data_IF_750714376081
#
_entry.id   IF_750714376081
#
_cell.length_a   1.000
_cell.length_b   1.000
_cell.length_c   1.000
_cell.angle_alpha   90.00
_cell.angle_beta   90.00
_cell.angle_gamma   90.00
#
_symmetry.space_group_name_H-M   'P 1'
#
loop_
_entity.id
_entity.type
_entity.pdbx_description
1 polymer ?
#
# COMPACT_ATOMS: atom_id res chain seq x y z
N UNK A 1 27.96 20.84 19.23
CA UNK A 1 26.83 19.85 19.67
C UNK A 1 25.85 19.33 18.01
N UNK A 2 26.21 18.25 17.58
CA UNK A 2 25.51 17.79 16.39
C UNK A 2 23.89 17.58 17.08
N UNK A 3 23.00 18.37 16.48
CA UNK A 3 21.96 17.42 17.09
C UNK A 3 21.67 16.20 16.54
N UNK A 4 21.45 15.27 17.74
CA UNK A 4 20.81 14.07 17.56
C UNK A 4 20.05 13.73 16.18
N UNK A 5 20.07 13.32 15.22
CA UNK A 5 19.17 12.81 14.23
C UNK A 5 18.00 11.65 15.12
N UNK A 6 16.76 12.65 15.79
CA UNK A 6 16.09 11.80 16.12
C UNK A 6 15.36 10.50 15.59
N UNK A 7 14.97 9.86 16.43
CA UNK A 7 13.74 8.73 15.64
C UNK A 7 12.52 8.98 15.31
N UNK A 8 12.03 8.40 13.84
CA UNK A 8 10.87 8.85 13.48
C UNK A 8 10.32 7.28 13.56
N UNK A 9 8.95 7.48 14.48
CA UNK A 9 8.16 6.19 14.29
C UNK A 9 7.22 6.13 13.54
N UNK A 10 6.66 5.22 13.00
CA UNK A 10 5.08 5.07 12.07
C UNK A 10 4.58 5.35 12.91
N UNK A 11 2.99 6.00 12.37
CA UNK A 11 2.17 6.26 13.29
C UNK A 11 0.93 5.05 12.33
N UNK A 12 0.21 3.91 12.95
CA UNK A 12 -0.69 3.10 12.18
C UNK A 12 -2.16 3.49 12.89
N UNK A 13 -3.16 3.10 11.67
CA UNK A 13 -4.08 2.96 12.61
C UNK A 13 -4.40 2.02 13.70
N UNK A 14 -4.83 2.67 14.47
CA UNK A 14 -5.24 1.39 15.84
C UNK A 14 -5.55 0.31 15.09
N UNK A 15 -4.93 -0.47 15.89
CA UNK A 15 -4.88 -2.50 16.11
C UNK A 15 -6.37 -2.75 16.19
N UNK A 16 -7.28 -2.19 16.57
CA UNK A 16 -8.62 -2.34 17.33
C UNK A 16 -9.34 -2.29 16.10
N UNK A 17 -9.06 -1.05 14.96
CA UNK A 17 -9.83 -0.76 13.89
C UNK A 17 -9.07 -1.84 12.88
N UNK A 18 -8.01 -1.89 12.89
CA UNK A 18 -7.77 -2.75 11.45
C UNK A 18 -8.33 -3.76 11.54
N UNK A 19 -8.39 -4.78 13.10
CA UNK A 19 -8.89 -6.33 13.40
C UNK A 19 -10.52 -6.08 12.76
N UNK A 20 -11.34 -5.52 13.83
CA UNK A 20 -12.34 -5.01 13.50
C UNK A 20 -12.60 -5.11 11.92
N UNK A 21 -12.04 -4.22 11.00
CA UNK A 21 -12.23 -4.37 9.27
C UNK A 21 -12.31 -6.00 9.13
N UNK A 22 -11.09 -6.43 9.39
CA UNK A 22 -10.88 -8.17 9.29
C UNK A 22 -11.81 -9.16 8.97
N UNK A 23 -12.31 -8.62 10.45
CA UNK A 23 -13.60 -9.56 10.90
C UNK A 23 -14.78 -9.20 10.09
N UNK A 24 -15.32 -8.13 9.94
CA UNK A 24 -16.09 -7.38 9.09
C UNK A 24 -16.20 -8.89 7.53
N UNK A 25 -14.67 -8.41 6.96
CA UNK A 25 -14.84 -9.01 5.39
C UNK A 25 -15.41 -10.79 6.19
N UNK A 26 -14.84 -11.32 7.31
CA UNK A 26 -14.79 -12.61 7.64
C UNK A 26 -16.34 -13.20 8.30
N UNK A 27 -16.60 -12.59 8.85
CA UNK A 27 -18.36 -12.53 9.04
C UNK A 27 -19.68 -12.79 8.46
N UNK A 28 -19.73 -12.31 7.24
CA UNK A 28 -20.21 -12.40 6.23
C UNK A 28 -19.82 -13.50 5.44
N UNK A 29 -18.68 -14.27 5.23
CA UNK A 29 -19.03 -15.38 4.97
C UNK A 29 -19.10 -16.87 5.75
N UNK A 30 -18.96 -16.08 7.37
CA UNK A 30 -19.16 -17.70 7.83
C UNK A 30 -21.15 -17.36 7.82
N UNK A 31 -21.42 -16.56 8.12
CA UNK A 31 -22.60 -16.37 8.23
C UNK A 31 -23.72 -16.84 6.76
N UNK A 32 -22.72 -16.78 5.29
CA UNK A 32 -23.53 -17.38 4.46
C UNK A 32 -23.36 -18.75 4.08
N UNK A 33 -22.27 -19.51 4.61
CA UNK A 33 -21.84 -20.95 4.70
C UNK A 33 -22.65 -21.61 5.80
N UNK A 34 -23.28 -20.60 7.25
CA UNK A 34 -24.30 -21.43 7.75
C UNK A 34 -25.41 -21.46 7.33
N UNK A 35 -25.72 -20.43 6.67
CA UNK A 35 -27.51 -20.50 5.70
C UNK A 35 -27.20 -21.43 4.47
N UNK A 36 -26.28 -21.42 3.47
CA UNK A 36 -25.74 -22.41 3.06
C UNK A 36 -26.23 -23.92 3.38
N UNK A 37 -25.24 -23.90 4.43
CA UNK A 37 -25.35 -25.47 5.40
C UNK A 37 -27.24 -25.72 5.41
N UNK A 38 -28.04 -24.60 6.20
CA UNK A 38 -29.34 -25.03 6.40
C UNK A 38 -29.86 -25.54 5.24
N UNK A 39 -30.25 -24.49 3.93
CA UNK A 39 -30.49 -24.92 2.66
C UNK A 39 -30.20 -26.00 2.29
N UNK A 40 -28.96 -26.82 2.54
CA UNK A 40 -28.31 -28.25 2.39
C UNK A 40 -29.10 -28.65 2.91
N UNK A 41 -29.05 -28.85 4.28
CA UNK A 41 -30.11 -29.69 5.13
C UNK A 41 -31.43 -30.48 4.95
N UNK A 42 -32.32 -28.94 4.96
CA UNK A 42 -34.00 -28.90 4.26
C UNK A 42 -33.41 -29.47 3.02
N UNK A 43 -32.94 -29.17 2.13
CA UNK A 43 -33.19 -29.98 0.52
C UNK A 43 -32.99 -31.52 0.83
N UNK A 44 -32.06 -31.77 1.43
CA UNK A 44 -31.69 -33.16 1.38
C UNK A 44 -32.78 -34.42 2.08
N UNK A 45 -33.09 -33.31 3.28
CA UNK A 45 -34.64 -33.87 4.07
C UNK A 45 -35.75 -33.94 3.39
N UNK A 46 -36.10 -32.80 2.38
CA UNK A 46 -37.47 -32.93 1.28
C UNK A 46 -37.56 -33.97 0.14
N UNK A 47 -38.12 -35.18 0.25
CA UNK A 47 -37.94 -36.26 -0.88
C UNK A 47 -38.56 -35.13 -2.12
N UNK A 48 -39.00 -33.74 -2.57
CA UNK A 48 -39.26 -33.52 -3.41
C UNK A 48 -38.53 -32.81 -3.95
N UNK A 49 -37.08 -32.49 -3.88
CA UNK A 49 -35.82 -31.38 -4.36
C UNK A 49 -35.23 -32.30 -5.27
N UNK A 50 -34.70 -31.55 -6.16
CA UNK A 50 -33.73 -32.00 -7.46
C UNK A 50 -32.26 -32.30 -6.84
N UNK A 51 -31.94 -33.62 -6.47
CA UNK A 51 -30.55 -33.84 -6.16
C UNK A 51 -29.39 -33.19 -6.96
N UNK A 52 -29.53 -32.30 -8.36
CA UNK A 52 -28.84 -31.07 -8.33
C UNK A 52 -28.48 -30.07 -7.38
N UNK A 53 -29.75 -29.42 -6.84
CA UNK A 53 -30.10 -28.13 -5.81
C UNK A 53 -29.30 -28.48 -4.93
N UNK A 54 -29.15 -30.18 -4.04
CA UNK A 54 -28.15 -30.43 -2.97
C UNK A 54 -27.08 -30.67 -3.20
N UNK A 55 -26.47 -30.79 -4.44
CA UNK A 55 -25.06 -30.67 -4.55
C UNK A 55 -24.54 -29.52 -4.83
N UNK A 56 -25.30 -28.50 -5.02
CA UNK A 56 -25.11 -26.91 -5.81
C UNK A 56 -25.24 -26.50 -4.25
N UNK A 57 -25.94 -26.54 -3.31
CA UNK A 57 -26.00 -25.71 -1.74
C UNK A 57 -24.51 -26.30 -1.35
N UNK A 58 -24.25 -27.62 -1.31
CA UNK A 58 -23.51 -28.04 -0.62
C UNK A 58 -21.92 -27.76 -1.15
N UNK A 59 -21.80 -27.73 -3.00
CA UNK A 59 -20.37 -27.27 -3.36
C UNK A 59 -20.52 -25.70 -2.75
N UNK A 60 -21.43 -24.43 -2.67
CA UNK A 60 -21.32 -23.25 -1.80
C UNK A 60 -20.86 -23.22 -0.60
N UNK A 61 -21.47 -24.12 0.13
CA UNK A 61 -21.12 -24.20 1.57
C UNK A 61 -19.41 -24.44 1.65
N UNK A 62 -18.96 -25.38 0.91
CA UNK A 62 -17.64 -25.87 0.78
C UNK A 62 -16.58 -24.76 0.68
N UNK A 63 -16.96 -23.62 -0.74
CA UNK A 63 -16.02 -22.78 -1.22
C UNK A 63 -15.96 -21.76 -0.04
N UNK A 64 -17.30 -21.62 0.26
CA UNK A 64 -17.45 -20.37 1.71
C UNK A 64 -16.86 -20.44 2.79
N UNK A 65 -17.13 -21.84 3.29
CA UNK A 65 -16.37 -22.30 4.36
C UNK A 65 -14.81 -22.54 4.22
N UNK A 66 -14.18 -22.94 2.84
CA UNK A 66 -12.96 -23.13 2.57
C UNK A 66 -12.38 -21.51 2.80
N UNK A 67 -12.93 -20.54 2.13
CA UNK A 67 -12.91 -19.46 2.13
C UNK A 67 -12.73 -18.73 3.02
N UNK A 68 -13.67 -18.83 4.28
CA UNK A 68 -13.46 -18.23 5.82
C UNK A 68 -12.63 -18.86 6.51
N UNK A 69 -12.14 -19.84 6.74
CA UNK A 69 -11.13 -20.78 7.04
C UNK A 69 -9.93 -20.24 6.42
N UNK A 70 -9.42 -20.13 5.44
CA UNK A 70 -8.09 -19.66 5.05
C UNK A 70 -8.10 -18.59 5.48
N UNK A 71 -9.05 -17.80 5.47
CA UNK A 71 -9.19 -15.86 6.09
C UNK A 71 -8.26 -15.98 7.50
N UNK A 72 -9.21 -16.60 8.11
CA UNK A 72 -8.78 -17.13 9.50
C UNK A 72 -7.40 -17.19 9.60
N UNK A 73 -7.03 -18.39 8.70
CA UNK A 73 -5.88 -19.07 9.09
C UNK A 73 -4.30 -17.76 8.83
N UNK A 74 -4.91 -17.19 7.67
CA UNK A 74 -4.04 -16.11 7.21
C UNK A 74 -3.58 -15.10 8.33
N UNK A 75 -5.08 -14.50 9.28
CA UNK A 75 -5.16 -13.44 10.24
C UNK A 75 -4.61 -14.44 11.36
N UNK A 76 -4.42 -15.81 11.28
CA UNK A 76 -3.55 -16.03 12.83
C UNK A 76 -2.34 -16.85 12.33
N UNK A 77 -1.67 -16.93 11.09
CA UNK A 77 -0.40 -17.35 10.73
C UNK A 77 0.58 -16.06 11.07
N UNK A 78 1.40 -16.38 11.57
CA UNK A 78 3.06 -15.92 11.80
C UNK A 78 2.96 -14.69 11.93
N UNK A 79 2.33 -13.85 12.70
CA UNK A 79 2.08 -12.08 13.02
C UNK A 79 3.93 -11.83 13.49
N UNK A 80 4.44 -12.41 14.08
CA UNK A 80 6.19 -12.22 14.04
C UNK A 80 6.97 -12.01 12.99
N UNK A 81 6.28 -12.38 11.86
CA UNK A 81 7.17 -12.27 11.22
C UNK A 81 6.34 -11.35 9.85
N UNK A 82 6.05 -10.40 10.48
CA UNK A 82 4.72 -9.92 9.52
C UNK A 82 5.25 -8.39 9.55
N UNK A 83 5.47 -7.48 8.95
CA UNK A 83 6.15 -6.10 9.40
C UNK A 83 4.61 -5.40 9.83
N UNK A 84 4.94 -4.27 10.72
CA UNK A 84 4.24 -3.25 11.34
C UNK A 84 4.29 -2.15 11.76
N UNK A 85 5.49 -2.09 12.01
CA UNK A 85 5.87 -0.39 11.81
C UNK A 85 7.13 -0.40 11.73
N UNK A 86 7.43 0.82 11.19
CA UNK A 86 8.98 1.63 10.66
C UNK A 86 9.20 2.37 11.53
N UNK A 87 10.73 2.54 11.59
CA UNK A 87 11.84 3.63 12.80
C UNK A 87 12.38 3.91 11.55
N UNK A 88 12.81 4.81 11.45
CA UNK A 88 13.73 5.99 10.78
C UNK A 88 14.49 6.66 11.51
N UNK A 89 15.88 6.13 11.76
CA UNK A 89 16.87 6.93 12.49
C UNK A 89 18.13 7.09 12.18
N UNK A 90 19.49 7.19 12.46
CA UNK A 90 20.61 7.53 11.99
C UNK A 90 21.35 6.33 11.29
N UNK A 91 20.69 5.14 11.00
CA UNK A 91 21.37 4.11 10.04
C UNK A 91 20.37 4.06 8.81
N UNK A 92 19.01 4.26 9.07
CA UNK A 92 18.07 4.30 7.76
C UNK A 92 16.67 3.91 8.25
N UNK A 93 16.15 3.33 7.48
CA UNK A 93 15.01 2.96 8.12
C UNK A 93 14.98 1.16 8.10
N UNK A 94 13.80 0.92 9.32
CA UNK A 94 14.20 -0.25 9.92
C UNK A 94 12.64 -0.60 9.46
N UNK A 95 12.63 -2.19 9.14
CA UNK A 95 11.47 -2.56 9.23
C UNK A 95 11.03 -3.78 10.70
N UNK A 96 9.90 -3.14 11.50
CA UNK A 96 9.98 -3.41 12.56
C UNK A 96 8.40 -4.93 12.51
N UNK A 97 8.99 -5.79 12.93
CA UNK A 97 7.31 -6.76 13.54
C UNK A 97 7.06 -6.28 14.83
N UNK A 98 6.02 -6.35 15.29
CA UNK A 98 5.11 -6.76 16.66
C UNK A 98 5.79 -6.56 17.61
N UNK A 99 6.52 -7.36 18.09
CA UNK A 99 7.87 -7.30 18.61
C UNK A 99 8.84 -6.05 18.65
N UNK A 100 9.00 -5.19 17.72
CA UNK A 100 9.68 -4.68 17.67
C UNK A 100 11.25 -4.77 17.30
N UNK A 101 11.02 -6.51 16.45
CA UNK A 101 12.07 -7.31 15.70
C UNK A 101 12.05 -6.44 14.46
N UNK A 102 13.77 -5.88 14.19
CA UNK A 102 14.20 -5.98 12.64
C UNK A 102 14.11 -6.90 11.72
N UNK A 103 13.23 -7.11 10.96
CA UNK A 103 12.56 -7.88 9.70
C UNK A 103 13.40 -7.70 8.44
N UNK A 104 13.80 -6.39 8.18
CA UNK A 104 14.56 -5.65 7.17
C UNK A 104 14.98 -4.16 7.09
N UNK A 105 15.88 -3.97 6.56
CA UNK A 105 16.72 -2.81 6.78
C UNK A 105 16.88 -1.87 5.49
N UNK A 106 16.71 -0.69 5.08
CA UNK A 106 17.72 0.03 4.29
C UNK A 106 18.53 0.92 4.84
N UNK A 107 20.09 0.98 4.89
CA UNK A 107 20.84 1.77 6.14
C UNK A 107 21.20 2.86 4.85
N UNK A 108 21.09 3.97 5.22
CA UNK A 108 22.00 4.99 4.64
C UNK A 108 23.39 5.01 3.98
N UNK A 109 24.65 4.00 4.84
CA UNK A 109 25.59 3.43 4.28
C UNK A 109 25.87 2.63 2.67
N UNK A 110 24.82 1.88 3.08
CA UNK A 110 24.28 0.84 1.67
C UNK A 110 24.20 1.13 0.61
N UNK A 111 23.28 2.51 0.53
CA UNK A 111 22.84 3.43 -0.85
C UNK A 111 23.99 3.74 -1.50
N UNK A 112 23.62 3.79 -2.73
CA UNK A 112 24.26 3.60 -4.09
C UNK A 112 24.22 5.08 -4.81
N UNK A 113 24.52 5.55 -5.85
CA UNK A 113 24.89 6.34 -6.72
C UNK A 113 24.19 5.58 -7.98
N UNK A 114 23.45 6.49 -8.85
CA UNK A 114 22.87 5.62 -10.32
C UNK A 114 24.10 5.50 -10.98
N UNK A 115 24.19 3.85 -11.52
CA UNK A 115 25.34 3.98 -12.96
C UNK A 115 24.86 4.46 -14.22
N UNK A 116 23.52 4.57 -14.34
CA UNK A 116 22.94 5.44 -15.49
C UNK A 116 23.08 7.22 -15.45
N UNK A 117 23.31 7.59 -16.33
CA UNK A 117 23.52 8.99 -15.91
C UNK A 117 22.32 10.07 -16.28
N UNK A 118 21.19 9.54 -16.77
CA UNK A 118 20.12 9.90 -16.85
C UNK A 118 18.68 9.91 -15.41
N UNK A 119 19.10 8.46 -14.95
CA UNK A 119 18.60 8.57 -13.78
C UNK A 119 19.57 9.01 -12.27
N UNK A 120 18.70 9.81 -11.31
CA UNK A 120 19.18 10.19 -10.21
C UNK A 120 19.14 9.16 -9.32
N UNK A 121 19.98 9.43 -8.01
CA UNK A 121 20.12 8.66 -7.10
C UNK A 121 19.25 8.13 -6.38
N UNK A 122 17.99 9.06 -6.16
CA UNK A 122 16.74 9.10 -5.28
C UNK A 122 15.46 9.53 -6.39
N UNK A 123 14.83 8.73 -6.58
CA UNK A 123 13.73 9.13 -7.55
C UNK A 123 12.51 8.84 -7.39
N UNK A 124 11.27 8.90 -7.91
CA UNK A 124 10.14 8.44 -8.05
C UNK A 124 9.55 8.34 -8.97
N UNK A 125 8.75 6.83 -9.02
CA UNK A 125 8.06 6.31 -10.12
C UNK A 125 6.83 5.55 -9.85
N UNK A 126 5.66 5.73 -11.31
CA UNK A 126 4.18 5.02 -10.95
C UNK A 126 4.83 3.27 -10.91
N UNK A 127 3.81 2.82 -10.06
CA UNK A 127 4.03 1.17 -9.65
C UNK A 127 3.76 0.29 -10.93
N UNK A 128 3.36 1.22 -12.17
CA UNK A 128 2.85 0.12 -13.29
C UNK A 128 3.73 0.99 -14.56
N UNK A 129 4.21 0.19 -15.29
CA UNK A 129 4.65 0.79 -16.72
C UNK A 129 3.55 0.92 -17.70
N UNK A 130 2.06 1.05 -17.23
CA UNK A 130 1.11 0.85 -18.47
C UNK A 130 0.56 2.41 -18.22
N UNK A 131 -0.22 2.38 -19.55
CA UNK A 131 -0.35 3.85 -20.47
C UNK A 131 -1.25 4.54 -19.30
N UNK A 132 -1.78 4.02 -18.08
CA UNK A 132 -2.60 4.48 -16.96
C UNK A 132 -2.01 4.31 -15.82
N UNK A 133 -0.59 5.22 -15.78
CA UNK A 133 0.21 5.33 -14.37
C UNK A 133 -0.55 5.77 -12.96
N UNK A 134 -0.32 4.88 -11.89
CA UNK A 134 -0.87 4.59 -11.01
C UNK A 134 -1.02 6.06 -10.36
N UNK A 135 -1.86 6.50 -9.69
CA UNK A 135 -2.04 8.30 -9.16
C UNK A 135 -0.88 8.38 -8.06
N UNK A 136 -0.54 7.64 -7.46
CA UNK A 136 0.66 7.18 -6.44
C UNK A 136 1.87 6.64 -6.81
N UNK A 137 3.01 7.40 -6.01
CA UNK A 137 3.94 7.52 -7.09
C UNK A 137 4.95 6.56 -5.89
N UNK A 138 6.18 5.85 -6.05
CA UNK A 138 6.61 4.72 -5.35
C UNK A 138 8.21 5.55 -4.85
N UNK A 139 8.63 5.35 -3.74
CA UNK A 139 10.14 5.55 -3.49
C UNK A 139 11.27 4.67 -4.10
N UNK A 140 12.31 5.01 -4.82
CA UNK A 140 13.15 4.24 -5.63
C UNK A 140 14.76 4.62 -4.49
N UNK A 141 15.15 4.06 -4.51
CA UNK A 141 16.67 4.46 -4.01
C UNK A 141 17.59 3.32 -4.81
N UNK A 142 19.01 3.20 -5.05
CA UNK A 142 19.79 2.59 -5.54
C UNK A 142 20.94 2.16 -4.15
N UNK A 143 20.82 0.86 -4.38
CA UNK A 143 21.04 -0.08 -3.24
C UNK A 143 22.30 -1.00 -4.12
N UNK A 144 23.77 -1.00 -3.20
CA UNK A 144 24.80 -1.73 -3.25
C UNK A 144 24.53 -2.96 -2.76
N UNK A 145 24.52 -4.15 -4.26
CA UNK A 145 24.23 -5.87 -4.23
C UNK A 145 26.06 -5.90 -3.97
N UNK A 146 25.71 -7.96 -3.18
CA UNK A 146 27.16 -8.09 -3.11
C UNK A 146 27.73 -8.04 -4.31
N UNK A 147 27.62 -7.54 -4.97
CA UNK A 147 28.86 -7.39 -6.26
C UNK A 147 29.45 -6.25 -6.30
N UNK A 148 28.80 -5.43 -5.11
CA UNK A 148 28.81 -3.83 -5.46
C UNK A 148 28.53 -3.09 -6.41
N UNK A 149 27.66 -3.36 -7.73
CA UNK A 149 26.83 -3.36 -8.33
C UNK A 149 25.62 -2.23 -7.79
N UNK A 150 25.04 -1.04 -8.24
CA UNK A 150 24.37 -0.21 -7.98
C UNK A 150 23.18 -1.28 -8.65
N UNK A 151 21.73 -1.30 -7.63
CA UNK A 151 20.45 -2.02 -7.81
C UNK A 151 19.87 -1.10 -7.44
N UNK A 152 18.53 -1.10 -8.38
CA UNK A 152 17.08 -0.44 -8.01
C UNK A 152 16.57 -0.82 -7.12
N UNK A 153 16.16 -0.37 -5.52
CA UNK A 153 15.27 -0.85 -4.71
C UNK A 153 13.95 0.13 -4.51
N UNK A 154 12.62 -0.37 -4.44
CA UNK A 154 12.02 -0.09 -3.63
C UNK A 154 12.03 0.85 -2.09
N UNK A 155 11.51 1.89 -1.75
CA UNK A 155 11.18 1.79 -0.80
C UNK A 155 9.72 1.56 -0.24
N UNK A 156 9.74 0.44 0.52
CA UNK A 156 8.30 -0.17 0.57
C UNK A 156 7.82 0.32 1.70
N UNK A 157 7.33 1.24 1.56
CA UNK A 157 6.01 2.08 3.09
C UNK A 157 4.64 1.79 2.59
N UNK A 158 4.71 1.30 1.57
CA UNK A 158 2.96 0.86 1.65
C UNK A 158 2.62 -0.74 2.13
N UNK A 159 3.63 -1.35 2.69
CA UNK A 159 3.49 -2.72 3.30
C UNK A 159 2.25 -2.73 4.53
N UNK A 160 2.54 -1.97 5.54
CA UNK A 160 0.93 -1.48 6.16
C UNK A 160 0.54 -0.21 6.10
N UNK A 161 -0.59 0.01 7.01
CA UNK A 161 -1.41 1.68 6.34
C UNK A 161 -0.73 2.51 7.43
N UNK A 162 -0.20 3.30 6.92
CA UNK A 162 0.56 4.74 7.49
C UNK A 162 -0.30 5.83 7.50
N UNK A 163 -0.16 6.69 8.59
CA UNK A 163 -0.78 7.63 9.04
C UNK A 163 -0.14 8.99 8.17
N UNK A 164 1.37 8.95 8.84
CA UNK A 164 2.70 9.52 8.96
C UNK A 164 3.37 9.40 7.84
N UNK A 165 2.52 8.78 6.88
CA UNK A 165 3.69 8.35 5.36
C UNK A 165 4.28 9.41 4.79
N UNK A 166 3.87 10.81 4.42
CA UNK A 166 4.43 11.79 4.00
C UNK A 166 5.85 12.29 4.52
N UNK A 167 5.57 12.05 6.06
CA UNK A 167 6.29 12.97 7.28
C UNK A 167 7.63 11.79 7.04
N UNK A 168 7.34 10.26 7.14
CA UNK A 168 8.43 8.71 7.27
C UNK A 168 9.06 9.36 5.98
N UNK A 169 8.54 9.84 4.73
CA UNK A 169 9.79 9.99 3.56
C UNK A 169 10.07 11.26 3.79
N UNK A 170 9.89 12.48 4.19
CA UNK A 170 10.38 13.42 4.08
C UNK A 170 11.39 13.43 5.51
N UNK A 171 11.32 12.40 6.00
CA UNK A 171 12.33 11.96 7.24
C UNK A 171 13.12 11.01 6.59
N UNK A 172 13.42 10.46 6.21
CA UNK A 172 14.46 9.53 5.69
C UNK A 172 15.29 10.47 4.42
N UNK A 173 14.16 11.04 3.35
CA UNK A 173 15.33 11.99 2.66
C UNK A 173 16.08 13.43 3.54
N UNK A 174 15.85 13.54 4.55
CA UNK A 174 16.24 14.35 5.47
C UNK A 174 17.52 14.10 6.34
N UNK A 175 17.22 11.92 6.58
CA UNK A 175 18.64 11.42 6.75
C UNK A 175 19.52 10.70 5.21
N UNK A 176 18.75 10.88 4.25
CA UNK A 176 19.79 10.64 3.13
C UNK A 176 20.65 11.89 2.97
N UNK A 177 20.21 13.37 2.94
CA UNK A 177 20.60 14.38 3.35
C UNK A 177 22.08 15.09 4.03
N UNK A 178 22.04 14.24 4.82
CA UNK A 178 22.46 14.29 6.21
C UNK A 178 23.75 13.11 6.60
N UNK A 179 23.31 12.32 6.26
CA UNK A 179 24.09 10.91 5.60
C UNK A 179 25.30 10.79 4.95
N UNK A 180 24.60 10.83 3.81
CA UNK A 180 24.79 10.74 2.19
C UNK A 180 24.70 12.04 1.49
N UNK A 181 25.21 13.21 1.69
CA UNK A 181 25.35 14.43 0.87
C UNK A 181 25.74 14.01 -0.58
N UNK A 182 26.28 13.09 -0.77
CA UNK A 182 27.10 12.77 -2.22
C UNK A 182 25.73 12.19 -3.19
N UNK A 183 24.96 11.95 -3.11
CA UNK A 183 23.70 11.49 -3.42
C UNK A 183 22.70 12.41 -3.84
N UNK A 184 22.30 12.60 -5.12
CA UNK A 184 21.12 13.22 -5.33
C UNK A 184 19.80 12.64 -5.39
N UNK A 185 18.69 13.38 -4.97
CA UNK A 185 17.49 13.49 -4.79
C UNK A 185 16.65 14.05 -6.41
N UNK A 186 16.45 13.35 -7.07
CA UNK A 186 15.41 14.15 -8.39
C UNK A 186 14.23 14.87 -7.61
N UNK A 187 14.14 16.16 -8.21
CA UNK A 187 13.30 17.12 -7.63
C UNK A 187 12.32 16.75 -7.52
N UNK A 188 11.64 15.89 -8.49
CA UNK A 188 10.48 15.62 -9.04
C UNK A 188 9.85 14.71 -7.61
N UNK A 189 10.29 14.21 -6.97
CA UNK A 189 10.12 13.53 -5.36
C UNK A 189 9.24 14.07 -4.87
N UNK A 190 10.36 15.71 -4.51
CA UNK A 190 9.56 16.69 -3.43
C UNK A 190 7.91 16.47 -3.91
N UNK A 191 7.85 17.07 -5.08
CA UNK A 191 6.09 17.04 -5.83
C UNK A 191 5.36 16.10 -5.54
N UNK A 192 6.23 14.96 -5.57
CA UNK A 192 4.80 13.28 -5.87
C UNK A 192 4.61 13.37 -4.22
N UNK A 193 5.60 13.21 -3.78
CA UNK A 193 5.63 13.15 -2.05
C UNK A 193 4.80 14.06 -1.08
N UNK A 194 4.18 15.52 -1.45
CA UNK A 194 3.81 17.07 -1.23
C UNK A 194 4.82 17.19 -0.56
N UNK A 195 6.01 17.50 -0.18
CA UNK A 195 7.29 18.24 0.41
C UNK A 195 7.77 19.16 0.21
N UNK A 196 7.82 20.02 1.11
CA UNK A 196 9.02 21.25 0.89
C UNK A 196 10.15 20.94 0.57
N UNK A 197 10.73 21.34 -0.71
CA UNK A 197 12.03 21.12 -0.90
C UNK A 197 13.18 21.69 0.02
N UNK A 198 12.98 22.53 1.13
CA UNK A 198 13.81 23.28 1.71
C UNK A 198 13.66 22.09 3.17
N UNK A 199 12.85 22.18 3.60
CA UNK A 199 12.37 21.77 5.02
C UNK A 199 12.33 20.25 5.40
N UNK A 200 11.76 19.38 3.88
CA UNK A 200 11.71 18.16 4.24
C UNK A 200 10.34 17.53 4.81
N UNK A 201 9.65 18.60 4.81
CA UNK A 201 7.96 18.46 5.85
C UNK A 201 7.51 17.70 4.86
N UNK A 202 6.12 17.89 5.14
CA UNK A 202 5.54 17.26 4.34
C UNK A 202 4.15 18.44 3.97
N UNK A 203 3.74 18.76 3.39
CA UNK A 203 2.59 19.64 2.64
C UNK A 203 1.36 19.80 2.63
N UNK A 204 0.39 19.67 3.70
CA UNK A 204 -1.14 18.82 3.28
C UNK A 204 -1.80 19.69 2.51
N UNK A 205 -1.79 21.35 2.42
CA UNK A 205 -1.77 22.02 1.37
C UNK A 205 -1.73 21.22 -0.31
N UNK A 206 -0.64 21.12 -0.50
CA UNK A 206 -0.47 20.66 -2.07
C UNK A 206 -1.23 19.43 -2.34
N UNK A 207 -1.08 18.04 -1.32
CA UNK A 207 -2.05 17.61 -1.53
C UNK A 207 -3.42 17.49 -1.75
N UNK A 208 -4.02 18.84 -0.93
CA UNK A 208 -5.07 18.41 -1.10
C UNK A 208 -5.65 19.65 -2.46
N UNK A 209 -4.61 20.37 -2.71
CA UNK A 209 -5.20 21.40 -4.03
C UNK A 209 -4.78 20.12 -5.27
N UNK A 210 -3.63 19.61 -5.66
CA UNK A 210 -3.86 18.61 -6.42
C UNK A 210 -4.87 17.50 -6.32
N UNK A 211 -5.46 16.76 -5.32
CA UNK A 211 -6.45 15.86 -4.95
C UNK A 211 -7.82 16.57 -5.68
N UNK A 212 -7.79 18.60 -5.20
CA UNK A 212 -9.30 19.12 -6.21
C UNK A 212 -8.55 19.29 -7.15
N UNK A 213 -8.13 19.67 -8.40
CA UNK A 213 -7.54 19.71 -9.47
C UNK A 213 -8.16 17.94 -10.28
N UNK A 214 -7.65 17.38 -9.47
CA UNK A 214 -8.07 15.75 -10.04
C UNK A 214 -9.33 15.14 -10.44
N UNK A 215 -9.99 15.55 -8.84
CA UNK A 215 -11.34 15.35 -9.19
C UNK A 215 -12.05 16.41 -10.11
N UNK A 216 -12.05 17.38 -10.35
CA UNK A 216 -12.57 18.66 -11.35
C UNK A 216 -12.12 18.21 -12.48
N UNK A 217 -11.07 17.65 -13.14
CA UNK A 217 -10.83 16.91 -14.19
C UNK A 217 -11.25 15.99 -14.59
N UNK A 218 -11.24 14.96 -13.68
CA UNK A 218 -12.80 13.88 -13.89
C UNK A 218 -13.69 14.05 -14.58
N UNK A 219 -14.54 14.99 -13.16
CA UNK A 219 -15.93 15.81 -13.25
C UNK A 219 -15.83 16.02 -14.51
N UNK A 220 -15.54 16.61 -15.47
CA UNK A 220 -15.21 17.51 -16.66
C UNK A 220 -15.49 16.37 -18.07
N UNK A 221 -14.55 15.91 -17.58
CA UNK A 221 -13.92 14.41 -18.97
C UNK A 221 -15.48 13.10 -18.59
N UNK A 222 -16.46 13.24 -17.65
CA UNK A 222 -17.52 12.62 -16.95
C UNK A 222 -18.77 13.34 -17.93
N UNK A 223 -18.66 15.01 -17.74
CA UNK A 223 -19.79 15.65 -18.24
C UNK A 223 -19.53 15.75 -19.83
N UNK A 224 -18.20 15.58 -20.33
CA UNK A 224 -18.15 15.90 -22.07
C UNK A 224 -18.52 14.39 -22.36
N UNK A 225 -17.80 13.22 -21.47
CA UNK A 225 -18.77 11.53 -22.25
C UNK A 225 -20.52 11.54 -22.27
N UNK A 226 -21.12 12.11 -20.90
CA UNK A 226 -22.41 12.32 -21.02
C UNK A 226 -22.82 13.09 -22.37
N UNK A 227 -22.29 14.44 -22.67
CA UNK A 227 -22.62 15.59 -23.18
C UNK A 227 -23.01 14.84 -24.85
N UNK A 228 -21.45 14.61 -24.81
CA UNK A 228 -21.07 13.51 -26.47
C UNK A 228 -22.50 12.57 -26.62
N UNK A 229 -22.63 11.58 -25.39
CA UNK A 229 -23.44 10.71 -25.71
C UNK A 229 -25.13 11.42 -25.71
N UNK A 230 -25.38 12.58 -25.10
CA UNK A 230 -26.93 12.80 -25.73
C UNK A 230 -27.06 13.71 -26.81
N UNK A 231 -25.75 14.42 -27.38
CA UNK A 231 -25.59 14.95 -28.81
C UNK A 231 -26.05 14.07 -29.64
N UNK A 232 -25.08 12.97 -29.82
CA UNK A 232 -24.42 12.07 -30.70
C UNK A 232 -25.14 10.76 -31.05
N UNK A 233 -25.49 10.14 -29.50
CA UNK A 233 -26.66 8.73 -29.73
C UNK A 233 -27.92 8.66 -29.78
N UNK A 234 -28.60 10.05 -29.74
CA UNK A 234 -30.33 10.18 -29.63
C UNK A 234 -30.75 10.54 -30.87
N UNK A 235 -29.46 10.89 -32.14
CA UNK A 235 -30.34 10.85 -33.67
C UNK A 235 -29.74 9.85 -34.21
N UNK A 236 -29.91 8.60 -34.06
CA UNK A 236 -29.98 6.97 -34.48
C UNK A 236 -30.88 6.28 -34.14
#
# INVERSE_FOLDING_TARGET
>A
MKESFSEMRSETYSPKYISRLRWSIVIPFVAIAIVLLGFFIDSVSDPSTDTASDMIFFLLFLISGSLAGWLVYEMARNQDEKISGLLINHQGILFLNRNAKVLSEIKYQDLAKSQDPYTKDIFSESASNGKYGNFRKNLYVHEKDENRKSKKKLVNLDVIPLKNRYDLIGYFLKGIQTFRPDLKINPEVYKDFYLDEKTLRYAPENLKSDMKVKIITIAVIILVIIAFRYFFLDEI
#
